data_IF_405680365734
#
_entry.id   IF_405680365734
#
_cell.length_a   1.000
_cell.length_b   1.000
_cell.length_c   1.000
_cell.angle_alpha   90.00
_cell.angle_beta   90.00
_cell.angle_gamma   90.00
#
_symmetry.space_group_name_H-M   'P 1'
#
loop_
_entity.id
_entity.type
_entity.pdbx_description
1 polymer ?
#
# COMPACT_ATOMS: atom_id res chain seq x y z
N UNK A 1 10.87 -27.77 1.11
CA UNK A 1 10.26 -26.83 0.34
C UNK A 1 9.89 -25.80 1.16
N UNK A 2 10.09 -24.44 0.23
CA UNK A 2 10.21 -23.38 0.34
C UNK A 2 8.69 -22.47 0.37
N UNK A 3 7.67 -21.74 1.68
CA UNK A 3 6.60 -21.43 0.79
C UNK A 3 6.84 -19.91 1.02
N UNK A 4 6.02 -19.11 0.05
CA UNK A 4 6.10 -17.78 -0.14
C UNK A 4 4.14 -17.29 0.54
N UNK A 5 3.79 -16.56 1.41
CA UNK A 5 2.72 -16.33 1.20
C UNK A 5 2.30 -14.90 1.55
N UNK A 6 1.67 -14.24 0.39
CA UNK A 6 1.64 -12.87 -0.07
C UNK A 6 0.06 -12.54 0.56
N UNK A 7 0.46 -11.64 0.94
CA UNK A 7 -0.99 -11.04 1.95
C UNK A 7 -1.13 -9.72 1.62
N UNK A 8 -2.51 -8.95 1.09
CA UNK A 8 -2.98 -7.86 0.54
C UNK A 8 -3.43 -7.54 2.41
N UNK A 9 -3.03 -5.58 2.64
CA UNK A 9 -3.21 -4.97 3.42
C UNK A 9 -4.89 -5.19 4.12
N UNK A 10 -5.33 -5.20 4.86
CA UNK A 10 -6.92 -4.94 5.36
C UNK A 10 -7.50 -3.44 4.77
N UNK A 11 -9.12 -3.69 4.19
CA UNK A 11 -9.51 -2.41 3.88
C UNK A 11 -9.03 -1.34 4.98
N UNK A 12 -8.42 0.23 3.85
CA UNK A 12 -8.13 1.25 4.58
C UNK A 12 -9.22 2.26 4.17
N UNK A 13 -9.17 3.57 4.88
CA UNK A 13 -10.13 4.40 5.44
C UNK A 13 -10.78 4.88 3.80
N UNK A 14 -9.51 5.20 3.10
CA UNK A 14 -9.84 5.44 1.59
C UNK A 14 -10.37 4.83 0.65
N UNK A 15 -10.03 3.06 1.47
CA UNK A 15 -10.87 1.75 0.43
C UNK A 15 -11.90 2.06 0.21
N UNK A 16 -12.79 2.35 2.04
CA UNK A 16 -13.67 2.83 1.75
C UNK A 16 -14.93 3.62 1.25
N UNK A 17 -13.25 5.10 1.52
CA UNK A 17 -14.29 6.12 0.50
C UNK A 17 -14.09 6.20 -1.00
N UNK A 18 -13.80 4.71 -1.78
CA UNK A 18 -13.26 4.78 -3.05
C UNK A 18 -12.55 5.79 -3.47
N UNK A 19 -11.75 6.39 -3.25
CA UNK A 19 -10.38 6.84 -3.29
C UNK A 19 -9.24 6.48 -3.57
N UNK A 20 -8.59 7.20 -4.42
CA UNK A 20 -6.69 6.65 -4.80
C UNK A 20 -6.04 6.83 -3.73
N UNK A 21 -5.37 6.18 -3.27
CA UNK A 21 -4.72 6.11 -2.16
C UNK A 21 -3.16 6.07 -2.30
N UNK A 22 -2.45 5.04 -3.57
CA UNK A 22 -1.03 5.22 -3.61
C UNK A 22 -0.50 5.15 -2.56
N UNK A 23 0.41 6.45 -2.33
CA UNK A 23 1.71 6.84 -1.20
C UNK A 23 1.49 7.37 -0.02
N UNK A 24 -0.28 7.89 -0.51
CA UNK A 24 -0.82 8.24 0.84
C UNK A 24 -1.49 7.46 2.22
N UNK A 25 -0.54 7.86 3.12
CA UNK A 25 -0.12 7.18 4.51
C UNK A 25 -1.30 7.33 5.14
N UNK A 26 -2.51 6.03 4.62
CA UNK A 26 -3.41 6.45 5.61
C UNK A 26 -3.90 4.90 5.81
N UNK A 27 -4.62 4.99 7.33
CA UNK A 27 -4.65 3.90 8.12
C UNK A 27 -5.57 2.44 8.06
N UNK A 28 -6.01 1.33 8.61
CA UNK A 28 -6.81 0.80 8.37
C UNK A 28 -7.93 0.86 9.36
N UNK A 29 -9.45 0.48 8.49
CA UNK A 29 -10.97 1.18 9.09
C UNK A 29 -10.89 -0.31 10.15
N UNK A 30 -11.71 -0.04 11.60
CA UNK A 30 -12.21 -1.24 11.95
C UNK A 30 -12.42 -3.07 11.20
N UNK A 31 -13.33 -2.80 10.15
CA UNK A 31 -13.07 -4.00 9.30
C UNK A 31 -11.45 -4.67 9.21
N UNK A 32 -11.29 -3.38 8.36
CA UNK A 32 -9.77 -3.92 7.96
C UNK A 32 -8.78 -4.58 8.68
N UNK A 33 -8.98 -3.82 10.19
CA UNK A 33 -8.07 -4.79 11.51
C UNK A 33 -8.73 -6.51 11.63
N UNK A 34 -10.33 -6.07 11.30
CA UNK A 34 -10.67 -7.77 11.42
C UNK A 34 -10.28 -8.74 10.51
N UNK A 35 -10.24 -8.38 9.43
CA UNK A 35 -9.52 -8.98 8.40
C UNK A 35 -8.41 -9.74 8.40
N UNK A 36 -7.40 -8.34 9.16
CA UNK A 36 -6.01 -8.75 9.14
C UNK A 36 -6.03 -9.93 10.47
N UNK A 37 -6.54 -10.15 11.56
CA UNK A 37 -6.92 -10.85 12.58
C UNK A 37 -7.17 -12.31 11.75
N UNK A 38 -8.05 -12.15 11.00
CA UNK A 38 -8.59 -13.12 10.08
C UNK A 38 -7.41 -13.99 9.06
N UNK A 39 -7.10 -12.89 8.53
CA UNK A 39 -5.40 -13.45 7.51
C UNK A 39 -4.77 -13.96 9.04
N UNK A 40 -4.40 -13.89 10.13
CA UNK A 40 -3.32 -14.41 10.68
C UNK A 40 -3.53 -15.57 11.70
N UNK A 41 -5.15 -15.87 11.68
CA UNK A 41 -5.88 -16.88 11.58
C UNK A 41 -5.67 -18.02 10.65
N UNK A 42 -5.95 -17.82 9.26
CA UNK A 42 -5.41 -18.70 8.37
C UNK A 42 -4.00 -18.84 8.32
N UNK A 43 -2.92 -18.46 8.09
CA UNK A 43 -1.56 -18.32 8.49
C UNK A 43 -1.18 -19.22 9.07
N UNK A 44 -1.55 -19.47 10.76
CA UNK A 44 -1.42 -19.81 11.63
C UNK A 44 -1.90 -21.01 11.46
N UNK A 45 -3.22 -22.08 10.43
CA UNK A 45 -3.90 -23.26 10.42
C UNK A 45 -2.62 -23.95 9.05
N UNK A 46 -1.92 -22.93 8.50
CA UNK A 46 -1.07 -23.71 7.91
C UNK A 46 0.07 -24.41 8.42
N UNK A 47 0.24 -24.21 9.91
CA UNK A 47 1.48 -24.69 11.06
C UNK A 47 2.57 -25.16 9.72
N UNK A 48 3.04 -23.86 9.15
CA UNK A 48 4.53 -23.78 9.11
C UNK A 48 5.00 -22.46 9.29
N UNK A 49 6.50 -22.25 9.81
CA UNK A 49 7.67 -21.75 10.09
C UNK A 49 8.07 -20.73 9.03
N UNK A 50 7.77 -19.87 9.47
CA UNK A 50 7.66 -18.26 8.93
C UNK A 50 9.30 -17.57 9.17
N UNK A 51 10.41 -17.76 8.65
CA UNK A 51 11.52 -17.00 8.63
C UNK A 51 11.76 -15.72 8.32
N UNK A 52 11.00 -15.24 7.44
CA UNK A 52 11.34 -13.39 7.46
C UNK A 52 10.19 -12.89 6.68
N UNK A 53 9.67 -12.05 7.68
CA UNK A 53 8.51 -10.66 7.63
C UNK A 53 8.84 -9.56 6.62
N UNK A 54 8.15 -9.08 5.39
CA UNK A 54 8.42 -8.24 4.59
C UNK A 54 7.14 -7.31 4.66
N UNK A 55 6.70 -5.76 4.84
CA UNK A 55 6.14 -4.64 4.58
C UNK A 55 6.36 -4.06 3.71
N UNK A 56 5.32 -2.64 3.33
CA UNK A 56 5.95 -1.85 2.48
C UNK A 56 5.82 -1.28 3.67
N UNK A 57 6.56 0.73 3.91
CA UNK A 57 6.25 1.33 4.80
C UNK A 57 5.09 2.08 5.18
N UNK A 58 4.07 1.77 4.37
CA UNK A 58 2.74 1.91 4.01
C UNK A 58 2.05 1.75 5.75
N UNK A 59 1.28 2.52 6.51
CA UNK A 59 0.74 2.15 7.55
C UNK A 59 -0.34 1.20 7.53
N UNK A 60 -1.04 0.84 6.33
CA UNK A 60 -2.06 -0.30 6.11
C UNK A 60 -1.39 -1.52 6.08
N UNK A 61 -0.53 -1.52 5.70
CA UNK A 61 0.44 -2.61 4.75
C UNK A 61 0.88 -3.10 6.59
N UNK A 62 1.65 -1.76 7.09
CA UNK A 62 2.55 -2.54 7.96
C UNK A 62 1.53 -2.74 9.08
N UNK A 63 0.79 -1.89 9.48
CA UNK A 63 -0.02 -2.90 10.37
C UNK A 63 -1.28 -3.96 10.54
N UNK A 64 -1.36 -4.13 9.24
CA UNK A 64 -2.10 -5.61 8.73
C UNK A 64 -0.41 -6.42 9.11
N UNK A 65 0.39 -6.50 8.92
CA UNK A 65 1.45 -7.26 9.14
C UNK A 65 1.28 -7.62 10.79
N UNK A 66 1.73 -6.76 11.81
CA UNK A 66 1.53 -6.16 13.19
C UNK A 66 0.58 -7.04 13.77
N UNK A 67 -0.92 -7.11 13.39
CA UNK A 67 -2.02 -7.65 14.01
C UNK A 67 -1.80 -9.07 13.25
N UNK A 68 -1.27 -9.83 11.98
CA UNK A 68 -0.91 -10.97 12.04
C UNK A 68 -0.33 -11.89 13.01
N UNK A 69 1.21 -10.86 13.13
CA UNK A 69 2.32 -11.27 13.92
C UNK A 69 1.63 -11.55 15.53
N UNK A 70 0.78 -10.95 15.77
CA UNK A 70 0.27 -10.43 17.00
C UNK A 70 -0.77 -11.82 16.81
N UNK A 71 -1.39 -12.02 15.90
CA UNK A 71 -2.70 -13.01 16.06
C UNK A 71 -1.42 -14.71 16.14
N UNK A 72 -0.62 -14.88 15.16
CA UNK A 72 0.29 -15.98 15.12
C UNK A 72 0.95 -15.74 16.13
N UNK A 73 1.18 -15.30 17.28
CA UNK A 73 2.17 -14.92 18.28
C UNK A 73 3.70 -15.30 17.76
N UNK A 74 3.56 -13.97 17.28
CA UNK A 74 5.52 -13.98 16.81
C UNK A 74 5.54 -12.41 17.04
N UNK A 75 6.74 -12.23 17.79
CA UNK A 75 7.67 -11.05 17.96
C UNK A 75 7.53 -10.20 16.44
N UNK A 76 7.49 -8.63 16.91
CA UNK A 76 7.70 -7.98 15.45
C UNK A 76 9.24 -7.53 15.36
N UNK A 77 10.06 -7.68 16.05
CA UNK A 77 11.43 -7.61 15.85
C UNK A 77 12.01 -7.70 14.35
N UNK A 78 11.75 -8.75 13.77
CA UNK A 78 12.30 -8.40 12.82
C UNK A 78 11.24 -8.20 11.36
N UNK A 79 10.81 -7.34 11.67
CA UNK A 79 9.60 -6.57 10.13
C UNK A 79 10.96 -5.66 9.46
N UNK A 80 11.22 -6.17 8.00
CA UNK A 80 12.07 -5.88 7.47
C UNK A 80 10.92 -4.98 6.21
N UNK A 81 11.23 -3.26 6.36
CA UNK A 81 10.20 -2.66 5.53
C UNK A 81 11.24 -2.67 4.12
N UNK A 82 10.26 -2.23 3.03
CA UNK A 82 11.06 -2.56 1.87
C UNK A 82 10.04 -1.71 0.68
N UNK A 83 10.43 0.01 0.25
CA UNK A 83 9.54 0.44 -0.53
C UNK A 83 9.41 0.31 -1.70
N UNK A 84 10.09 -1.10 -2.21
CA UNK A 84 9.45 -1.80 -3.57
C UNK A 84 7.95 -2.10 -3.37
N UNK A 85 7.79 -2.04 -2.02
CA UNK A 85 6.55 -2.85 -1.43
C UNK A 85 5.14 -2.23 -1.58
N UNK A 86 5.98 -0.62 -1.58
CA UNK A 86 4.82 0.17 -1.72
C UNK A 86 3.50 -0.08 -2.85
N UNK A 87 2.16 0.58 -2.71
CA UNK A 87 1.51 0.40 -3.47
C UNK A 87 1.75 1.98 -4.55
N UNK A 88 2.18 1.65 -6.21
CA UNK A 88 1.98 2.21 -7.24
C UNK A 88 1.29 3.70 -6.94
N UNK A 89 2.11 4.51 -7.62
CA UNK A 89 1.54 5.98 -7.25
C UNK A 89 0.43 6.23 -8.19
N UNK A 90 -0.26 7.13 -7.89
CA UNK A 90 -1.31 7.48 -8.73
C UNK A 90 -1.37 8.88 -8.61
N UNK A 91 -0.60 9.93 -9.14
CA UNK A 91 0.05 10.94 -9.48
C UNK A 91 -1.36 11.59 -9.02
N UNK A 92 -1.81 12.75 -10.02
CA UNK A 92 -2.92 13.71 -10.20
C UNK A 92 -3.97 13.19 -9.64
N UNK A 93 -4.36 11.91 -9.65
CA UNK A 93 -5.54 11.44 -9.05
C UNK A 93 -5.11 11.01 -7.75
N UNK A 94 -4.37 11.22 -7.03
CA UNK A 94 -4.00 10.98 -5.53
C UNK A 94 -5.12 11.49 -4.94
N UNK A 95 -5.83 10.75 -4.15
CA UNK A 95 -7.16 11.63 -3.21
C UNK A 95 -8.63 11.91 -3.87
N UNK A 96 -8.25 11.96 -5.03
CA UNK A 96 -10.31 11.64 -6.07
C UNK A 96 -10.70 10.76 -5.67
N UNK A 97 -11.76 10.27 -5.67
CA UNK A 97 -12.89 9.49 -5.74
C UNK A 97 -12.73 8.84 -7.08
N UNK A 98 -12.48 7.63 -7.34
CA UNK A 98 -12.39 6.90 -8.60
C UNK A 98 -13.91 6.56 -9.43
N UNK A 99 -15.27 6.51 -8.93
CA UNK A 99 -16.43 6.25 -9.13
C UNK A 99 -16.79 7.75 -9.93
N UNK A 100 -16.34 9.39 -8.95
CA UNK A 100 -16.39 10.61 -10.02
C UNK A 100 -15.20 10.76 -11.35
N UNK A 101 -14.21 9.66 -11.45
CA UNK A 101 -13.21 10.09 -11.93
C UNK A 101 -13.52 9.24 -13.52
N UNK A 102 -14.18 7.69 -12.60
CA UNK A 102 -15.05 7.08 -13.81
C UNK A 102 -16.14 7.86 -14.54
N UNK A 103 -16.52 8.68 -14.39
CA UNK A 103 -17.84 9.73 -14.63
C UNK A 103 -17.18 10.46 -15.89
N UNK A 104 -16.00 11.31 -14.83
CA UNK A 104 -15.29 12.55 -15.77
C UNK A 104 -14.91 11.61 -17.25
N UNK A 105 -13.73 10.75 -16.80
CA UNK A 105 -13.13 10.02 -17.97
C UNK A 105 -13.40 9.27 -18.51
N UNK A 106 -14.23 8.59 -18.17
CA UNK A 106 -14.43 7.09 -18.43
C UNK A 106 -13.84 5.80 -18.48
N UNK A 107 -14.70 4.51 -17.94
CA UNK A 107 -14.06 3.31 -16.69
C UNK A 107 -12.92 3.27 -17.70
N UNK A 108 -12.38 2.66 -19.79
CA UNK A 108 -11.54 2.58 -20.07
C UNK A 108 -10.50 3.60 -20.03
N UNK A 109 -10.81 4.65 -19.63
CA UNK A 109 -9.47 5.78 -18.93
C UNK A 109 -8.54 5.21 -17.84
N UNK A 110 -9.83 5.08 -17.10
CA UNK A 110 -9.56 5.10 -15.56
C UNK A 110 -8.97 3.57 -15.42
N UNK A 111 -9.65 2.88 -15.95
CA UNK A 111 -8.62 1.52 -15.85
C UNK A 111 -7.60 1.51 -16.26
N UNK A 112 -6.67 2.12 -17.75
CA UNK A 112 -5.72 1.93 -18.22
C UNK A 112 -4.74 3.03 -16.80
N UNK A 113 -5.18 3.93 -16.33
CA UNK A 113 -4.42 4.72 -15.48
C UNK A 113 -4.23 3.87 -14.27
N UNK A 114 -4.93 2.99 -13.78
CA UNK A 114 -4.65 1.96 -12.50
C UNK A 114 -3.90 0.71 -12.96
N UNK A 115 -3.82 0.34 -14.09
CA UNK A 115 -3.18 -1.10 -14.61
C UNK A 115 -2.37 -0.83 -15.43
N UNK A 116 -3.00 -0.11 -16.28
CA UNK A 116 -1.46 -0.27 -17.34
C UNK A 116 -0.12 -0.07 -16.99
N UNK A 117 1.10 -0.81 -17.62
CA UNK A 117 2.21 -0.31 -17.07
C UNK A 117 2.90 1.08 -17.61
N UNK A 118 2.58 1.35 -19.13
CA UNK A 118 2.94 2.01 -19.92
C UNK A 118 1.80 3.22 -20.18
N UNK A 119 0.76 3.94 -19.82
CA UNK A 119 0.09 5.02 -19.26
C UNK A 119 -0.24 5.08 -17.85
N UNK A 120 0.77 6.04 -17.00
CA UNK A 120 1.15 6.34 -16.07
C UNK A 120 0.17 7.55 -15.81
N UNK A 121 -0.56 7.76 -14.61
CA UNK A 121 -1.23 9.05 -14.35
C UNK A 121 -0.59 10.05 -14.42
N UNK A 122 -0.95 11.72 -14.66
CA UNK A 122 0.07 12.62 -14.85
C UNK A 122 0.94 12.78 -13.16
N UNK A 123 2.46 13.43 -13.10
CA UNK A 123 2.82 13.69 -11.91
C UNK A 123 2.03 14.41 -10.79
N UNK A 124 2.12 14.07 -9.69
CA UNK A 124 1.94 14.80 -9.16
C UNK A 124 2.55 16.40 -8.27
N UNK A 125 1.81 17.23 -8.10
CA UNK A 125 2.46 18.59 -7.92
C UNK A 125 3.23 18.33 -6.76
N UNK A 126 4.72 18.85 -6.58
CA UNK A 126 6.18 18.36 -5.16
C UNK A 126 5.30 19.67 -4.24
N UNK A 127 4.14 20.33 -4.61
CA UNK A 127 3.46 21.03 -3.48
C UNK A 127 2.34 20.71 -2.71
N UNK A 128 2.18 19.75 -3.39
CA UNK A 128 0.63 18.93 -2.99
C UNK A 128 1.15 18.02 -1.83
N UNK A 129 -0.25 18.01 -0.94
CA UNK A 129 0.37 17.54 0.60
C UNK A 129 0.69 16.27 0.56
N UNK A 130 -0.07 15.24 -0.37
CA UNK A 130 -0.20 13.99 -0.70
C UNK A 130 1.34 13.95 -1.88
N UNK A 131 2.11 14.26 -2.33
CA UNK A 131 3.33 13.73 -2.59
C UNK A 131 4.33 13.42 -1.61
N UNK A 132 5.00 12.35 -2.21
CA UNK A 132 5.72 11.53 -1.13
C UNK A 132 7.18 12.11 -0.62
N UNK A 133 7.55 13.34 -0.80
CA UNK A 133 7.95 13.90 -0.48
C UNK A 133 7.80 14.96 1.13
N UNK A 134 6.45 15.26 0.97
CA UNK A 134 5.71 16.09 2.12
C UNK A 134 4.73 14.78 3.36
N UNK A 135 5.28 13.49 2.97
CA UNK A 135 4.87 12.82 4.25
C UNK A 135 6.02 11.91 5.16
N UNK A 136 5.96 12.35 6.46
CA UNK A 136 7.06 11.95 6.83
C UNK A 136 7.41 10.26 7.36
N UNK A 137 6.57 9.28 6.57
CA UNK A 137 6.77 7.75 6.51
C UNK A 137 7.93 7.71 5.98
N UNK A 138 7.85 8.50 4.86
CA UNK A 138 8.61 8.48 3.57
C UNK A 138 10.07 8.84 3.65
N UNK A 139 10.65 9.64 4.55
CA UNK A 139 12.13 10.76 5.25
C UNK A 139 13.42 9.56 5.32
N UNK A 140 12.83 8.53 5.62
CA UNK A 140 13.96 7.30 5.60
C UNK A 140 14.17 6.33 4.47
N UNK A 141 13.31 6.63 3.09
CA UNK A 141 14.14 5.87 2.42
C UNK A 141 15.03 6.88 1.23
N UNK A 142 16.35 6.52 1.42
CA UNK A 142 17.35 7.00 0.31
C UNK A 142 16.65 7.22 -1.02
N UNK A 143 16.90 8.38 -1.26
CA UNK A 143 16.59 9.08 -2.85
C UNK A 143 17.87 9.39 -3.54
N UNK A 144 17.91 8.34 -4.27
CA UNK A 144 18.67 9.22 -5.49
C UNK A 144 17.96 9.70 -6.35
N UNK A 145 18.31 10.64 -7.59
CA UNK A 145 18.17 11.24 -8.30
C UNK A 145 17.26 10.01 -9.14
N UNK A 146 17.25 8.93 -9.35
CA UNK A 146 16.34 8.23 -10.28
C UNK A 146 15.04 7.86 -9.51
N UNK A 147 15.10 7.83 -8.01
CA UNK A 147 14.03 6.91 -7.09
C UNK A 147 13.28 8.36 -7.32
N UNK A 148 13.77 9.79 -7.17
CA UNK A 148 12.55 10.71 -7.84
C UNK A 148 12.08 10.69 -9.04
N UNK A 149 12.51 10.09 -9.88
CA UNK A 149 12.02 9.66 -11.23
C UNK A 149 11.02 8.42 -11.04
N UNK A 150 11.21 7.39 -10.08
CA UNK A 150 10.40 6.63 -10.07
C UNK A 150 9.65 6.64 -8.84
N UNK A 151 9.28 7.55 -8.05
CA UNK A 151 8.28 8.03 -7.51
C UNK A 151 7.44 8.26 -8.16
N UNK A 152 7.15 8.63 -9.22
CA UNK A 152 6.17 9.59 -10.31
C UNK A 152 6.10 8.41 -11.00
N UNK A 153 6.74 7.38 -11.58
CA UNK A 153 6.13 6.29 -12.43
C UNK A 153 5.78 5.55 -12.49
N UNK A 154 5.20 4.56 -12.80
CA UNK A 154 4.06 3.48 -12.47
C UNK A 154 4.98 2.07 -12.42
#
# INVERSE_FOLDING_TARGET
MSHLILVRHGQSEWNLQKRFTGWVDIDLTANGKLEACKAGELIKDLKIEISYFYSSYQKRALNTLKLILNTIRVKEDNIIKAWELNERHYGELTGLNKDEMKKKYGDDKIFKLRRSWDFPPRPLSKNNRYHPINIETYNDIPRSEEHTSELQSP
#
